data_IF_126879361731
#
_entry.id   IF_126879361731
#
_cell.length_a   1.000
_cell.length_b   1.000
_cell.length_c   1.000
_cell.angle_alpha   90.00
_cell.angle_beta   90.00
_cell.angle_gamma   90.00
#
_symmetry.space_group_name_H-M   'P 1'
#
loop_
_entity.id
_entity.type
_entity.pdbx_description
1 polymer ?
#
# COMPACT_ATOMS: atom_id res chain seq x y z
N UNK A 1 -86.43 -23.46 -16.56
CA UNK A 1 -85.95 -22.18 -17.79
C UNK A 1 -85.26 -21.49 -17.31
N UNK A 2 -84.06 -22.35 -17.59
CA UNK A 2 -82.60 -21.68 -17.49
C UNK A 2 -82.36 -20.35 -18.07
N UNK A 3 -81.60 -18.97 -17.04
CA UNK A 3 -80.76 -18.28 -17.55
C UNK A 3 -79.40 -17.86 -17.17
N UNK A 4 -78.87 -18.71 -16.43
CA UNK A 4 -77.30 -17.73 -16.36
C UNK A 4 -76.93 -16.68 -16.95
N UNK A 5 -77.13 -15.85 -16.30
CA UNK A 5 -76.48 -14.13 -16.70
C UNK A 5 -74.99 -13.94 -15.62
N UNK A 6 -73.93 -14.55 -15.81
CA UNK A 6 -72.77 -14.15 -15.17
C UNK A 6 -72.09 -12.82 -15.93
N UNK A 7 -72.40 -12.08 -15.49
CA UNK A 7 -72.08 -10.46 -15.87
C UNK A 7 -70.89 -10.63 -15.13
N UNK A 8 -69.57 -10.50 -16.19
CA UNK A 8 -68.27 -10.49 -15.86
C UNK A 8 -68.00 -8.99 -16.12
N UNK A 9 -67.14 -8.78 -14.78
CA UNK A 9 -66.94 -7.02 -14.26
C UNK A 9 -65.86 -6.99 -15.29
N UNK A 10 -65.54 -5.84 -15.88
CA UNK A 10 -64.19 -5.48 -16.69
C UNK A 10 -63.39 -4.93 -15.43
N UNK A 11 -63.38 -4.61 -14.44
CA UNK A 11 -62.22 -3.99 -13.57
C UNK A 11 -61.32 -4.00 -13.27
N UNK A 12 -60.73 -5.17 -13.41
CA UNK A 12 -59.36 -5.68 -13.00
C UNK A 12 -58.50 -5.43 -14.37
N UNK A 13 -57.72 -4.11 -13.96
CA UNK A 13 -56.42 -3.51 -14.71
C UNK A 13 -55.69 -4.72 -14.93
N UNK A 14 -55.36 -4.80 -16.27
CA UNK A 14 -54.71 -6.37 -16.89
C UNK A 14 -53.08 -6.16 -15.37
N UNK A 15 -53.59 -7.21 -15.03
CA UNK A 15 -52.18 -7.25 -14.23
C UNK A 15 -51.14 -8.62 -15.41
N UNK A 16 -51.81 -7.86 -16.59
CA UNK A 16 -50.43 -8.32 -17.21
C UNK A 16 -48.98 -8.40 -17.03
N UNK A 17 -48.20 -9.33 -16.63
CA UNK A 17 -46.86 -9.28 -17.21
C UNK A 17 -46.34 -8.34 -17.22
N UNK A 18 -45.90 -7.70 -16.43
CA UNK A 18 -44.63 -7.05 -15.87
C UNK A 18 -44.00 -8.78 -14.92
N UNK A 19 -44.16 -9.52 -16.03
CA UNK A 19 -42.96 -10.13 -16.25
C UNK A 19 -41.42 -9.41 -15.93
N UNK A 20 -41.53 -9.43 -14.34
CA UNK A 20 -39.87 -9.32 -14.45
C UNK A 20 -39.32 -9.80 -15.87
N UNK A 21 -38.87 -9.26 -16.60
CA UNK A 21 -37.87 -9.02 -17.39
C UNK A 21 -36.51 -8.89 -16.44
N UNK A 22 -36.34 -10.08 -15.54
CA UNK A 22 -34.75 -10.09 -14.20
C UNK A 22 -34.25 -9.98 -15.42
N UNK A 23 -33.58 -8.47 -16.24
CA UNK A 23 -31.85 -8.06 -16.82
C UNK A 23 -31.39 -8.57 -15.98
N UNK A 24 -31.23 -9.88 -16.07
CA UNK A 24 -29.92 -11.13 -15.48
C UNK A 24 -28.55 -10.07 -15.52
N UNK A 25 -28.39 -9.27 -14.46
CA UNK A 25 -27.48 -8.35 -14.77
C UNK A 25 -26.03 -9.43 -15.17
N UNK A 26 -24.94 -9.58 -16.15
CA UNK A 26 -24.26 -10.22 -16.91
C UNK A 26 -23.25 -10.26 -15.25
N UNK A 27 -22.86 -11.41 -15.04
CA UNK A 27 -22.39 -11.58 -14.00
C UNK A 27 -21.12 -11.06 -13.80
N UNK A 28 -20.77 -10.11 -13.18
CA UNK A 28 -19.56 -8.99 -13.19
C UNK A 28 -18.51 -9.83 -13.54
N UNK A 29 -17.95 -9.42 -15.13
CA UNK A 29 -16.00 -10.24 -15.52
C UNK A 29 -15.11 -9.36 -14.39
N UNK A 30 -15.87 -7.95 -14.10
CA UNK A 30 -14.77 -7.05 -13.70
C UNK A 30 -14.37 -7.34 -12.80
N UNK A 31 -14.80 -8.47 -11.56
CA UNK A 31 -14.26 -8.59 -10.56
C UNK A 31 -12.99 -9.19 -10.47
N UNK A 32 -12.34 -9.99 -11.60
CA UNK A 32 -11.36 -10.94 -11.76
C UNK A 32 -10.40 -9.91 -12.23
N UNK A 33 -10.57 -9.31 -13.27
CA UNK A 33 -10.01 -8.43 -13.89
C UNK A 33 -9.24 -7.56 -12.93
N UNK A 34 -9.80 -6.74 -12.49
CA UNK A 34 -9.61 -5.79 -10.87
C UNK A 34 -8.78 -6.19 -10.26
N UNK A 35 -8.84 -7.43 -9.87
CA UNK A 35 -7.46 -8.33 -8.83
C UNK A 35 -6.79 -8.25 -9.57
N UNK A 36 -6.40 -8.76 -10.32
CA UNK A 36 -5.21 -9.32 -11.20
C UNK A 36 -4.57 -8.03 -11.80
N UNK A 37 -5.07 -6.72 -11.98
CA UNK A 37 -4.49 -5.21 -12.58
C UNK A 37 -3.67 -4.90 -11.41
N UNK A 38 -4.59 -4.75 -10.75
CA UNK A 38 -3.89 -4.43 -9.20
C UNK A 38 -2.97 -4.97 -8.94
N UNK A 39 -2.84 -6.17 -8.57
CA UNK A 39 -1.98 -7.27 -8.15
C UNK A 39 -0.68 -7.25 -8.92
N UNK A 40 -0.53 -6.83 -10.24
CA UNK A 40 0.09 -6.86 -10.77
C UNK A 40 1.21 -5.28 -11.22
N UNK A 41 0.05 -4.49 -10.66
CA UNK A 41 0.70 -2.97 -11.17
C UNK A 41 1.53 -3.20 -9.71
N UNK A 42 0.89 -3.51 -8.79
CA UNK A 42 1.68 -3.48 -7.09
C UNK A 42 3.26 -3.99 -7.15
N UNK A 43 2.95 -5.35 -7.68
CA UNK A 43 4.32 -6.39 -7.78
C UNK A 43 5.06 -5.59 -8.31
N UNK A 44 5.12 -4.77 -9.78
CA UNK A 44 6.04 -4.41 -10.35
C UNK A 44 6.89 -3.05 -9.61
N UNK A 45 5.46 -2.14 -8.65
CA UNK A 45 5.99 -1.01 -8.37
C UNK A 45 6.76 -1.44 -7.23
N UNK A 46 6.97 -2.54 -6.38
CA UNK A 46 7.44 -3.04 -5.28
C UNK A 46 9.03 -3.56 -6.11
N UNK A 47 9.14 -4.24 -7.02
CA UNK A 47 10.36 -4.61 -7.54
C UNK A 47 10.85 -3.05 -8.18
N UNK A 48 10.03 -1.96 -8.99
CA UNK A 48 11.18 -1.13 -9.49
C UNK A 48 11.07 -0.20 -7.91
N UNK A 49 10.62 0.09 -6.93
CA UNK A 49 11.16 0.30 -5.67
C UNK A 49 12.57 0.08 -4.46
N UNK A 50 12.30 -1.33 -4.81
CA UNK A 50 13.54 -2.37 -4.69
C UNK A 50 14.69 -1.70 -5.37
N UNK A 51 14.47 -1.79 -6.78
CA UNK A 51 15.75 -1.19 -7.73
C UNK A 51 16.31 0.03 -7.76
N UNK A 52 15.45 1.02 -7.34
CA UNK A 52 15.47 2.44 -7.28
C UNK A 52 16.00 2.32 -5.33
N UNK A 53 15.70 1.88 -4.69
CA UNK A 53 16.54 1.36 -3.07
C UNK A 53 18.15 0.97 -3.19
N UNK A 54 18.27 0.28 -4.13
CA UNK A 54 19.68 0.10 -3.78
C UNK A 54 20.58 0.49 -4.77
N UNK A 55 20.11 1.66 -5.14
CA UNK A 55 20.99 3.30 -6.24
C UNK A 55 21.59 3.83 -4.83
N UNK A 56 22.56 4.77 -5.48
CA UNK A 56 23.17 5.63 -4.04
C UNK A 56 22.46 7.11 -4.11
N UNK A 57 21.68 7.42 -4.97
CA UNK A 57 20.63 8.28 -4.41
C UNK A 57 19.59 8.32 -3.61
N UNK A 58 19.61 7.04 -3.16
CA UNK A 58 18.82 6.40 -1.69
C UNK A 58 19.46 6.33 -0.69
N UNK A 59 20.57 5.58 -0.83
CA UNK A 59 21.72 5.48 0.31
C UNK A 59 22.42 6.64 0.86
N UNK A 60 21.83 7.04 1.88
CA UNK A 60 22.77 8.52 2.56
C UNK A 60 24.04 7.47 3.22
N UNK A 61 25.32 7.76 2.99
CA UNK A 61 26.74 7.45 3.48
C UNK A 61 26.90 8.38 5.07
N UNK A 62 27.30 7.56 5.81
CA UNK A 62 27.18 8.66 6.73
C UNK A 62 28.46 9.50 6.84
N UNK A 63 27.96 10.70 7.26
CA UNK A 63 29.37 11.85 7.48
C UNK A 63 30.27 11.23 8.33
N UNK A 64 31.43 11.31 7.33
CA UNK A 64 32.92 11.15 8.15
C UNK A 64 33.20 12.49 8.51
N UNK A 65 33.92 12.32 10.07
CA UNK A 65 34.39 13.51 11.08
C UNK A 65 34.98 13.30 11.18
N UNK A 66 36.37 14.21 11.95
CA UNK A 66 37.80 13.97 12.08
C UNK A 66 37.83 13.49 13.93
N UNK A 67 38.12 12.19 13.81
CA UNK A 67 38.25 11.70 15.34
C UNK A 67 39.13 11.85 15.87
N UNK A 68 39.71 11.67 17.09
CA UNK A 68 41.31 11.70 17.79
C UNK A 68 40.84 10.87 18.24
N UNK A 69 42.01 9.55 18.18
CA UNK A 69 41.68 8.06 18.99
C UNK A 69 43.32 8.11 19.17
N UNK A 70 44.12 8.00 20.34
CA UNK A 70 45.21 7.95 20.91
C UNK A 70 46.02 8.93 20.45
N UNK A 71 45.82 10.38 20.08
CA UNK A 71 46.30 11.26 19.68
C UNK A 71 46.39 11.43 17.95
N UNK A 72 46.17 10.27 17.34
CA UNK A 72 46.20 10.53 16.01
C UNK A 72 44.52 10.84 15.11
N UNK A 73 44.69 11.56 14.30
CA UNK A 73 43.73 12.18 13.70
C UNK A 73 43.00 11.30 12.78
N UNK A 74 41.88 10.63 12.58
CA UNK A 74 41.56 10.00 11.99
C UNK A 74 39.99 10.60 11.08
N UNK A 75 39.74 10.25 9.59
CA UNK A 75 38.30 10.24 9.86
C UNK A 75 37.40 8.93 9.94
N UNK A 76 36.32 9.29 10.61
CA UNK A 76 35.86 8.31 11.41
C UNK A 76 34.13 8.52 11.58
N UNK A 77 33.45 7.68 11.71
CA UNK A 77 31.57 7.62 11.78
C UNK A 77 30.89 8.15 13.39
N UNK A 78 30.63 9.11 13.67
CA UNK A 78 30.05 8.76 14.93
C UNK A 78 28.78 8.37 14.91
N UNK A 79 27.89 7.71 16.02
CA UNK A 79 26.90 7.43 16.64
C UNK A 79 25.61 8.32 15.86
N UNK A 80 26.50 9.71 16.15
CA UNK A 80 24.76 10.54 15.52
C UNK A 80 25.16 10.75 14.03
N UNK A 81 26.37 10.71 13.13
CA UNK A 81 26.23 10.58 11.99
C UNK A 81 25.90 9.47 11.18
N UNK A 82 25.82 8.54 11.70
CA UNK A 82 25.04 6.87 11.26
C UNK A 82 23.62 7.22 11.61
N UNK A 83 22.54 7.40 12.27
CA UNK A 83 21.75 7.45 12.72
C UNK A 83 21.36 8.35 11.60
N UNK A 84 21.80 9.76 11.80
CA UNK A 84 21.32 10.57 10.99
C UNK A 84 21.13 9.69 9.51
N UNK A 85 22.11 8.97 9.09
CA UNK A 85 22.54 8.53 7.48
C UNK A 85 21.20 7.32 7.23
N UNK A 86 21.12 6.59 9.01
CA UNK A 86 19.89 5.68 8.29
C UNK A 86 18.59 6.24 8.59
N UNK A 87 18.41 7.01 9.06
CA UNK A 87 16.73 7.68 9.19
C UNK A 87 16.56 8.15 7.91
N UNK A 88 17.67 9.17 6.95
CA UNK A 88 17.42 9.73 5.63
C UNK A 88 17.36 8.50 4.75
N UNK A 89 18.06 7.32 4.91
CA UNK A 89 18.30 6.65 3.74
C UNK A 89 16.89 5.28 3.79
N UNK A 90 16.55 5.23 5.41
CA UNK A 90 14.81 4.65 4.99
C UNK A 90 13.74 5.57 4.76
N UNK A 91 13.97 7.12 5.00
CA UNK A 91 12.82 7.74 4.67
C UNK A 91 12.64 7.95 3.36
N UNK A 92 14.12 7.84 2.25
CA UNK A 92 13.97 7.78 1.21
C UNK A 92 13.82 6.68 0.12
N UNK A 93 14.38 5.43 0.79
CA UNK A 93 13.43 4.34 0.75
C UNK A 93 11.69 4.01 0.90
N UNK A 94 11.63 4.69 1.84
CA UNK A 94 10.19 4.57 2.09
C UNK A 94 9.64 5.34 1.01
N UNK A 95 9.84 6.54 0.81
CA UNK A 95 8.62 7.01 -0.29
C UNK A 95 8.83 6.86 -1.43
N UNK A 96 10.26 6.43 -1.81
CA UNK A 96 10.42 5.62 -3.33
C UNK A 96 9.51 4.83 -3.62
N UNK A 97 9.19 3.97 -2.37
CA UNK A 97 8.03 2.92 -2.15
C UNK A 97 6.37 3.30 -2.11
N UNK A 98 6.70 4.21 -1.37
CA UNK A 98 5.04 4.83 -1.38
C UNK A 98 5.37 5.56 -2.77
N UNK A 99 5.98 6.43 -3.27
CA UNK A 99 5.54 7.25 -4.83
C UNK A 99 5.68 6.23 -5.66
N UNK A 100 6.07 4.55 -5.67
CA UNK A 100 5.57 4.14 -6.62
C UNK A 100 4.56 2.96 -6.99
N UNK A 101 4.15 2.99 -5.65
CA UNK A 101 2.85 2.26 -5.01
C UNK A 101 1.77 3.17 -5.45
N UNK A 102 1.88 4.42 -5.12
CA UNK A 102 0.53 5.24 -5.45
C UNK A 102 0.53 5.58 -6.60
N UNK A 103 1.73 5.81 -7.44
CA UNK A 103 1.45 6.45 -8.69
C UNK A 103 0.98 4.95 -9.35
N UNK A 104 0.82 3.25 -9.19
CA UNK A 104 0.64 1.90 -9.71
C UNK A 104 -1.04 1.97 -9.36
N UNK A 105 -1.30 2.29 -8.10
CA UNK A 105 -2.68 2.40 -7.78
C UNK A 105 -3.28 3.02 -8.17
N UNK A 106 -3.24 4.30 -8.53
CA UNK A 106 -3.90 5.24 -8.80
C UNK A 106 -4.24 5.18 -10.47
N UNK A 107 -3.05 4.66 -11.06
CA UNK A 107 -2.98 4.27 -12.59
C UNK A 107 -3.47 3.08 -12.62
N UNK A 108 -3.61 2.27 -11.77
CA UNK A 108 -4.73 1.02 -12.15
C UNK A 108 -6.31 1.53 -11.80
N UNK A 109 -6.47 2.57 -11.02
CA UNK A 109 -7.84 2.91 -10.63
C UNK A 109 -8.37 3.21 -11.73
N UNK A 110 -7.55 4.08 -11.96
CA UNK A 110 -8.08 5.30 -13.60
C UNK A 110 -8.56 4.36 -14.66
N UNK A 111 -7.21 3.51 -15.09
CA UNK A 111 -7.78 2.04 -16.33
C UNK A 111 -8.75 1.18 -15.91
N UNK A 112 -9.39 1.17 -14.75
CA UNK A 112 -10.82 0.56 -14.59
C UNK A 112 -11.53 1.34 -14.44
N UNK A 113 -11.85 2.48 -14.32
CA UNK A 113 -12.95 3.22 -14.80
C UNK A 113 -12.87 3.79 -16.54
N UNK A 114 -11.73 2.95 -17.21
CA UNK A 114 -11.67 3.83 -18.40
C UNK A 114 -11.11 5.58 -18.58
N UNK A 115 -10.60 6.14 -17.42
CA UNK A 115 -10.25 7.60 -17.87
C UNK A 115 -9.71 8.05 -18.92
N UNK A 116 -9.55 9.00 -19.47
CA UNK A 116 -9.20 9.71 -20.37
C UNK A 116 -7.87 9.74 -19.60
N UNK A 117 -6.79 9.67 -20.64
CA UNK A 117 -5.02 9.75 -20.23
C UNK A 117 -4.79 10.73 -19.45
N UNK A 118 -5.21 12.05 -20.03
CA UNK A 118 -5.23 13.30 -18.76
C UNK A 118 -5.16 13.38 -17.83
N UNK A 119 -6.89 13.02 -16.89
CA UNK A 119 -7.12 12.67 -16.03
C UNK A 119 -5.89 11.43 -14.99
N UNK A 120 -5.89 10.25 -15.44
CA UNK A 120 -5.14 8.67 -15.31
C UNK A 120 -3.53 9.78 -14.97
N UNK A 121 -3.03 10.08 -15.69
CA UNK A 121 -1.99 11.06 -15.39
C UNK A 121 -1.80 12.00 -13.76
N UNK A 122 -2.74 12.27 -14.05
CA UNK A 122 -3.08 13.61 -12.94
C UNK A 122 -3.47 12.73 -11.80
N UNK A 123 -4.08 11.60 -11.87
CA UNK A 123 -3.96 10.65 -10.65
C UNK A 123 -2.86 9.71 -10.40
N UNK A 124 -2.24 10.04 -10.97
CA UNK A 124 -0.91 9.00 -11.18
C UNK A 124 0.03 9.89 -10.75
N UNK A 125 0.14 11.08 -10.65
CA UNK A 125 1.70 11.90 -10.32
C UNK A 125 1.08 12.34 -8.85
N UNK A 126 -0.51 12.73 -8.38
CA UNK A 126 -0.80 13.09 -7.51
C UNK A 126 -0.76 11.74 -6.34
N UNK A 127 -1.03 10.40 -6.67
CA UNK A 127 -0.46 9.28 -6.27
C UNK A 127 0.47 9.23 -5.52
N UNK A 128 1.53 9.36 -6.74
CA UNK A 128 3.38 9.30 -6.15
C UNK A 128 3.37 10.37 -5.36
N UNK A 129 2.76 11.55 -5.81
CA UNK A 129 3.47 12.98 -5.02
C UNK A 129 3.24 12.06 -3.02
N UNK A 130 1.52 12.18 -3.39
CA UNK A 130 1.34 11.53 -1.97
C UNK A 130 1.80 10.47 -1.14
N UNK A 131 2.52 9.54 -1.77
CA UNK A 131 2.73 8.32 -1.26
C UNK A 131 3.76 8.16 -1.24
N UNK A 132 4.46 8.90 -1.66
CA UNK A 132 5.87 9.58 -1.58
C UNK A 132 6.34 10.88 -0.21
N UNK A 133 5.32 11.28 0.17
CA UNK A 133 5.58 11.90 1.16
C UNK A 133 4.84 11.71 2.10
N UNK A 134 3.95 10.85 2.05
CA UNK A 134 3.22 9.37 3.18
C UNK A 134 4.54 8.70 3.62
N UNK A 135 4.97 7.74 2.86
CA UNK A 135 5.83 7.00 3.00
C UNK A 135 7.47 7.83 3.71
N UNK A 136 7.82 8.70 3.46
CA UNK A 136 9.04 9.46 3.64
C UNK A 136 8.98 10.00 5.54
N UNK A 137 7.28 10.60 5.60
CA UNK A 137 7.45 11.21 6.83
C UNK A 137 6.92 9.72 7.53
N UNK A 138 6.46 8.89 7.18
CA UNK A 138 5.77 7.85 8.14
C UNK A 138 7.25 6.93 8.66
N UNK A 139 7.90 6.27 7.60
CA UNK A 139 9.76 6.09 8.12
C UNK A 139 10.23 7.45 9.32
N UNK A 140 10.57 8.42 8.35
CA UNK A 140 11.22 9.62 9.03
C UNK A 140 11.11 9.63 10.76
N UNK A 141 9.31 9.65 11.42
CA UNK A 141 8.71 9.45 12.47
C UNK A 141 8.96 8.31 12.76
N UNK A 142 8.58 6.85 12.55
CA UNK A 142 8.79 5.68 13.24
C UNK A 142 10.22 5.62 13.23
N UNK A 143 11.07 5.14 12.55
CA UNK A 143 12.65 5.16 12.85
C UNK A 143 13.02 5.95 13.71
N UNK A 144 12.91 7.39 13.91
CA UNK A 144 13.24 8.31 14.50
C UNK A 144 12.50 7.89 15.87
N UNK A 145 11.52 7.34 16.29
CA UNK A 145 10.78 6.77 17.31
C UNK A 145 12.03 5.45 17.53
N UNK A 146 11.98 4.33 17.19
CA UNK A 146 12.38 3.44 17.27
C UNK A 146 13.65 3.67 17.99
N UNK A 147 14.38 4.13 17.07
CA UNK A 147 16.24 4.38 17.49
C UNK A 147 16.05 5.20 19.30
N UNK A 148 15.21 5.62 19.42
CA UNK A 148 15.05 6.22 20.68
C UNK A 148 14.36 5.20 21.78
N UNK A 149 13.58 4.40 21.39
CA UNK A 149 13.22 3.46 22.12
C UNK A 149 13.67 2.29 22.66
N UNK A 150 14.34 1.95 21.87
CA UNK A 150 15.23 0.26 21.59
C UNK A 150 16.96 1.10 22.00
N UNK A 151 17.37 1.26 23.44
CA UNK A 151 18.71 1.24 23.55
C UNK A 151 19.30 -0.09 23.73
N UNK A 152 18.47 -1.13 23.84
CA UNK A 152 19.16 -2.51 24.29
C UNK A 152 18.46 -3.58 23.05
N UNK A 153 19.03 -3.98 22.66
CA UNK A 153 19.13 -5.08 21.54
C UNK A 153 18.38 -6.68 21.59
N UNK A 154 18.15 -6.83 23.17
CA UNK A 154 17.79 -7.59 23.77
C UNK A 154 16.49 -8.26 23.78
N UNK A 155 15.01 -7.20 22.86
CA UNK A 155 13.89 -7.64 22.92
C UNK A 155 13.47 -6.60 21.51
N UNK A 156 14.31 -7.00 20.64
CA UNK A 156 13.92 -5.74 18.96
C UNK A 156 12.61 -6.09 18.62
N UNK A 157 12.11 -7.59 18.64
CA UNK A 157 11.14 -8.08 17.60
C UNK A 157 9.61 -6.98 17.92
N UNK A 158 9.39 -6.77 19.01
CA UNK A 158 8.07 -5.77 19.08
C UNK A 158 8.16 -4.49 18.93
N UNK A 159 9.48 -3.41 19.17
CA UNK A 159 9.72 -1.97 18.31
C UNK A 159 10.03 -2.26 17.28
N UNK A 160 10.57 -3.18 16.21
CA UNK A 160 10.82 -3.39 15.11
C UNK A 160 9.10 -3.82 14.31
N UNK A 161 8.76 -5.00 14.30
CA UNK A 161 6.94 -4.76 14.10
C UNK A 161 6.10 -3.13 14.17
N UNK A 162 6.18 -2.37 14.95
CA UNK A 162 5.24 -1.44 15.39
C UNK A 162 6.07 -0.39 14.20
N UNK A 163 7.64 -0.32 14.68
CA UNK A 163 8.26 0.67 13.27
C UNK A 163 7.87 0.32 11.78
N UNK A 164 8.44 -0.84 11.59
CA UNK A 164 7.75 -1.44 9.60
C UNK A 164 6.30 -1.64 9.41
N UNK A 165 5.40 -2.04 10.86
CA UNK A 165 3.87 -2.09 10.84
C UNK A 165 3.52 -0.05 9.95
N UNK A 166 4.05 0.85 11.20
CA UNK A 166 3.82 2.18 10.79
C UNK A 166 3.78 2.66 9.63
N UNK A 167 5.37 2.15 9.10
CA UNK A 167 5.64 2.53 7.71
C UNK A 167 4.82 1.98 6.68
N UNK A 168 4.45 0.44 6.67
CA UNK A 168 3.72 0.06 6.05
C UNK A 168 2.34 0.58 6.13
N UNK A 169 1.38 0.80 6.96
CA UNK A 169 -0.16 1.00 7.70
C UNK A 169 -0.07 2.96 6.36
N UNK A 170 1.51 3.21 6.62
CA UNK A 170 0.89 4.52 6.01
C UNK A 170 1.03 4.59 4.61
N UNK A 171 1.76 4.11 4.01
CA UNK A 171 2.24 3.68 2.64
C UNK A 171 1.15 2.82 1.76
N UNK A 172 0.08 2.18 2.70
CA UNK A 172 -1.07 1.42 2.47
C UNK A 172 -2.32 2.08 2.32
N UNK A 173 -2.14 3.10 3.65
CA UNK A 173 -3.54 3.60 3.17
C UNK A 173 -3.85 4.91 2.07
N UNK A 174 -2.20 5.45 1.84
CA UNK A 174 -2.53 6.99 1.13
C UNK A 174 -2.48 5.87 -0.27
N UNK A 175 -1.76 4.62 -0.73
CA UNK A 175 -1.90 3.73 -1.88
C UNK A 175 -3.46 3.27 -2.31
N UNK A 176 -4.08 2.99 -1.34
CA UNK A 176 -5.25 2.90 -1.60
C UNK A 176 -6.21 4.24 -1.58
N UNK A 177 -6.00 4.99 -0.77
CA UNK A 177 -6.95 6.68 -1.69
C UNK A 177 -6.16 6.80 -2.93
N UNK A 178 -5.42 6.70 -2.86
CA UNK A 178 -4.69 6.95 -4.82
C UNK A 178 -5.58 6.08 -5.31
N UNK A 179 -5.79 5.02 -4.93
CA UNK A 179 -6.93 3.82 -5.73
C UNK A 179 -7.83 4.16 -6.15
N UNK A 180 -8.37 4.64 -4.59
CA UNK A 180 -9.85 5.53 -4.84
C UNK A 180 -10.20 6.70 -5.69
N UNK A 181 -9.10 7.76 -5.76
CA UNK A 181 -9.45 9.10 -6.77
C UNK A 181 -9.08 8.25 -8.21
N UNK A 182 -8.11 6.81 -8.33
CA UNK A 182 -7.96 6.80 -9.55
C UNK A 182 -9.60 5.80 -10.29
N UNK A 183 -10.07 5.43 -9.65
CA UNK A 183 -11.69 4.99 -9.49
C UNK A 183 -12.66 5.69 -9.74
N UNK A 184 -12.71 7.01 -9.50
CA UNK A 184 -13.05 8.04 -8.95
C UNK A 184 -14.52 8.19 -8.52
N UNK A 185 -14.71 7.18 -7.27
CA UNK A 185 -15.68 6.87 -5.83
C UNK A 185 -16.62 7.87 -5.96
N UNK A 186 -17.95 7.83 -6.20
CA UNK A 186 -18.84 8.33 -5.41
C UNK A 186 -18.86 8.48 -4.50
N UNK A 187 -18.90 10.09 -3.72
CA UNK A 187 -19.08 10.07 -2.20
C UNK A 187 -19.33 9.37 -1.12
N UNK A 188 -19.52 8.31 -0.71
CA UNK A 188 -20.04 7.00 0.20
C UNK A 188 -18.87 6.79 1.10
N UNK A 189 -19.06 7.81 1.98
CA UNK A 189 -18.00 7.62 3.49
C UNK A 189 -17.70 6.18 3.81
N UNK A 190 -18.83 5.57 3.77
CA UNK A 190 -18.32 3.80 4.20
C UNK A 190 -17.47 3.34 3.19
N UNK A 191 -17.37 3.59 1.61
CA UNK A 191 -16.64 2.88 1.06
C UNK A 191 -15.35 3.46 0.80
N UNK A 192 -14.90 4.75 1.07
CA UNK A 192 -13.61 5.06 1.46
C UNK A 192 -13.18 4.62 3.04
N UNK A 193 -13.86 4.47 3.65
CA UNK A 193 -13.16 4.31 5.14
C UNK A 193 -12.92 2.72 4.75
N UNK A 194 -13.73 1.58 4.36
CA UNK A 194 -13.34 -0.16 3.99
C UNK A 194 -11.84 -0.13 2.94
N UNK A 195 -11.99 0.54 2.13
CA UNK A 195 -10.80 0.93 1.00
C UNK A 195 -9.75 1.47 1.95
N UNK A 196 -9.90 2.20 2.35
CA UNK A 196 -8.22 2.84 3.30
C UNK A 196 -7.98 1.94 4.62
N UNK A 197 -8.93 0.87 5.09
CA UNK A 197 -8.80 0.53 5.96
C UNK A 197 -8.33 -1.36 5.47
N UNK A 198 -9.11 -1.61 4.39
CA UNK A 198 -8.47 -2.47 3.27
C UNK A 198 -6.90 -2.19 3.29
N UNK A 199 -6.55 -0.94 2.79
CA UNK A 199 -5.15 -1.23 1.89
C UNK A 199 -4.38 -1.02 3.42
N UNK A 200 -4.68 -0.41 4.28
CA UNK A 200 -3.92 0.00 5.67
C UNK A 200 -3.95 -1.74 6.33
N UNK A 201 -4.47 -2.27 6.62
CA UNK A 201 -4.55 -3.95 6.83
C UNK A 201 -3.83 -4.69 6.01
N UNK A 202 -4.10 -4.99 4.88
CA UNK A 202 -3.33 -5.48 4.01
C UNK A 202 -1.53 -5.10 4.05
N UNK A 203 -1.20 -3.39 4.03
CA UNK A 203 0.10 -3.12 4.49
C UNK A 203 0.60 -3.72 5.76
N UNK A 204 0.03 -4.00 6.94
CA UNK A 204 0.22 -4.31 7.69
C UNK A 204 0.52 -5.92 7.79
N UNK A 205 -0.43 -6.88 6.97
CA UNK A 205 -0.02 -7.84 7.50
C UNK A 205 0.97 -8.12 6.17
N UNK A 206 1.11 -7.75 5.02
CA UNK A 206 2.69 -7.87 4.59
C UNK A 206 3.74 -7.35 5.28
N UNK A 207 4.05 -6.10 6.26
CA UNK A 207 4.75 -5.98 6.84
C UNK A 207 5.28 -7.72 8.30
N UNK A 208 3.77 -8.11 8.45
CA UNK A 208 4.04 -8.99 9.23
C UNK A 208 4.61 -10.50 8.55
N UNK A 209 4.22 -10.74 7.59
CA UNK A 209 4.67 -11.54 6.38
C UNK A 209 5.80 -11.56 6.21
N UNK A 210 6.80 -10.01 6.13
CA UNK A 210 7.99 -10.33 5.88
C UNK A 210 8.69 -10.41 7.14
N UNK A 211 7.94 -9.91 8.17
CA UNK A 211 8.80 -10.04 9.82
C UNK A 211 9.37 -11.84 9.82
N UNK A 212 7.52 -12.17 9.67
CA UNK A 212 7.87 -14.11 9.85
C UNK A 212 8.78 -14.80 8.54
N UNK A 213 8.56 -14.36 7.47
CA UNK A 213 9.12 -14.87 6.83
C UNK A 213 11.06 -14.51 6.22
N UNK A 214 10.82 -13.34 6.70
CA UNK A 214 12.13 -13.17 6.85
C UNK A 214 12.77 -13.69 7.89
N UNK A 215 12.35 -13.73 9.03
CA UNK A 215 13.05 -14.38 10.43
C UNK A 215 13.46 -15.84 10.07
N UNK A 216 12.26 -16.74 9.62
CA UNK A 216 12.82 -18.16 9.47
C UNK A 216 13.74 -18.11 7.83
N UNK A 217 14.10 -17.32 6.87
CA UNK A 217 14.79 -17.75 5.66
C UNK A 217 16.10 -17.16 5.66
N UNK A 218 16.09 -15.90 6.38
CA UNK A 218 17.04 -14.94 6.16
C UNK A 218 17.00 -14.12 7.84
N UNK A 219 17.73 -14.94 8.32
CA UNK A 219 18.05 -14.81 10.41
C UNK A 219 19.23 -14.10 10.31
N UNK A 220 20.24 -13.71 9.37
CA UNK A 220 21.06 -12.75 9.67
C UNK A 220 21.21 -11.70 8.60
N UNK A 221 19.81 -11.28 8.22
CA UNK A 221 20.00 -9.80 7.56
C UNK A 221 19.75 -8.97 7.91
N UNK A 222 19.58 -8.89 9.61
CA UNK A 222 18.78 -7.54 9.60
C UNK A 222 17.67 -7.36 9.74
N UNK A 223 16.56 -8.42 9.79
CA UNK A 223 15.44 -8.15 9.33
C UNK A 223 14.18 -6.93 10.23
N UNK A 224 15.13 -7.37 11.42
CA UNK A 224 14.87 -6.22 12.55
C UNK A 224 15.01 -4.65 12.77
N UNK A 225 16.36 -4.88 11.90
CA UNK A 225 16.74 -3.01 11.95
C UNK A 225 15.77 -1.96 10.58
N UNK A 226 15.88 -0.79 10.93
CA UNK A 226 15.00 0.24 9.99
C UNK A 226 15.29 -0.12 8.39
N UNK A 227 16.35 -0.77 7.87
CA UNK A 227 16.77 -1.39 6.84
C UNK A 227 17.78 -2.30 7.00
N UNK A 228 16.98 -3.66 6.51
CA UNK A 228 17.45 -4.64 6.28
C UNK A 228 18.70 -4.80 5.47
N UNK A 229 20.38 -5.36 6.03
CA UNK A 229 21.01 -5.46 5.56
C UNK A 229 21.53 -5.95 4.32
N UNK A 230 20.97 -7.05 3.75
CA UNK A 230 21.06 -7.65 2.28
C UNK A 230 19.92 -6.96 1.32
N UNK A 231 20.15 -6.86 0.10
CA UNK A 231 19.50 -6.99 -1.18
C UNK A 231 18.24 -7.56 -1.16
N UNK A 232 18.10 -8.88 -1.01
CA UNK A 232 16.89 -9.82 -0.91
C UNK A 232 15.86 -9.47 0.35
N UNK A 233 16.64 -9.43 1.43
CA UNK A 233 15.61 -9.06 2.69
C UNK A 233 14.54 -7.43 2.34
N UNK A 234 15.51 -6.57 1.64
CA UNK A 234 14.87 -5.14 1.20
C UNK A 234 13.82 -5.47 -0.25
N UNK A 235 14.29 -6.46 -0.71
CA UNK A 235 13.47 -6.92 -2.00
C UNK A 235 12.11 -7.38 -1.84
N UNK A 236 12.08 -8.66 -0.72
CA UNK A 236 11.58 -9.33 -0.20
C UNK A 236 10.26 -8.24 0.36
N UNK A 237 10.49 -7.38 1.64
CA UNK A 237 9.95 -6.10 2.27
C UNK A 237 9.05 -5.39 1.27
N UNK A 238 9.53 -4.91 0.44
CA UNK A 238 8.58 -3.99 -0.67
C UNK A 238 8.39 -4.93 -1.39
N UNK A 239 8.16 -5.91 -2.03
CA UNK A 239 7.37 -7.05 -2.65
C UNK A 239 6.09 -7.62 -1.96
N UNK A 240 6.42 -7.49 -0.96
CA UNK A 240 5.50 -8.38 -0.12
C UNK A 240 4.52 -6.91 1.12
N UNK A 241 4.44 -6.14 1.26
CA UNK A 241 4.13 -4.73 1.63
C UNK A 241 3.09 -4.42 0.55
N UNK A 242 3.50 -4.10 -0.49
CA UNK A 242 3.07 -3.64 -1.75
C UNK A 242 2.05 -4.47 -2.65
N UNK A 243 2.32 -6.10 -3.03
CA UNK A 243 1.58 -7.02 -3.14
C UNK A 243 0.27 -6.88 -1.96
N UNK A 244 0.64 -7.14 -0.55
CA UNK A 244 -0.70 -7.22 0.30
C UNK A 244 -1.37 -5.97 0.48
N UNK A 245 -0.65 -4.73 0.21
CA UNK A 245 -1.76 -3.52 0.67
C UNK A 245 -2.41 -3.48 -1.14
N UNK A 246 -2.34 -4.16 -2.03
CA UNK A 246 -2.91 -4.70 -3.18
C UNK A 246 -4.05 -5.53 -3.08
N UNK A 247 -3.73 -6.61 -2.52
CA UNK A 247 -4.91 -7.40 -1.96
C UNK A 247 -6.09 -6.66 -1.30
N UNK A 248 -5.52 -5.74 -0.29
CA UNK A 248 -6.15 -5.50 0.94
C UNK A 248 -6.90 -3.99 0.17
N UNK A 249 -6.58 -3.19 -0.52
CA UNK A 249 -7.22 -2.46 -1.06
C UNK A 249 -8.70 -3.10 -2.16
N UNK A 250 -8.14 -4.08 -2.75
CA UNK A 250 -8.89 -4.53 -4.03
C UNK A 250 -9.93 -5.45 -3.01
N UNK A 251 -9.79 -5.98 -2.02
CA UNK A 251 -10.51 -6.63 -1.07
C UNK A 251 -11.76 -5.42 -0.40
N UNK A 252 -10.78 -4.58 0.21
CA UNK A 252 -11.91 -3.25 0.98
C UNK A 252 -12.62 -2.39 -0.13
N UNK A 253 -12.51 -2.29 -1.49
CA UNK A 253 -13.05 -2.03 -2.49
C UNK A 253 -14.69 -3.08 -3.04
N UNK A 254 -14.55 -4.37 -2.95
CA UNK A 254 -15.12 -5.36 -3.30
C UNK A 254 -16.17 -5.57 -2.30
N UNK A 255 -15.74 -5.22 -0.91
CA UNK A 255 -16.55 -5.22 0.54
C UNK A 255 -17.60 -3.91 0.53
N UNK A 256 -17.48 -3.53 -0.90
CA UNK A 256 -17.98 -1.77 -0.29
C UNK A 256 -19.14 -2.11 -1.28
N UNK A 257 -18.87 -2.69 -2.00
CA UNK A 257 -20.48 -2.48 -3.39
C UNK A 257 -21.54 -3.62 -2.70
#
# INVERSE_FOLDING_TARGET
>A
MDSNSSTVDPSTPDREVVEAVSIRRPADPCGRGLRLLTFVSCFIAGVVAWGVGETSLVRVEAKRVPLVTMGNKHDGTTAATERAALIATASRNSAVLGAALGLAMAAAGGLIRRAPTGALLRAALAGAALGGVAGGLAALGSVTLYLKASPSFENDLIPSLIMHGAISIGIGVVAAFAFGLGIGTDDTWGRRVQLLAGGGGGALLGAVAFQVVGGLLLPIDGTAEPISTTSQARFLSSVLASTFTAIGAAAGFLNSR
#
